data_IF_766937330024
#
_entry.id   IF_766937330024
#
_cell.length_a   1.000
_cell.length_b   1.000
_cell.length_c   1.000
_cell.angle_alpha   90.00
_cell.angle_beta   90.00
_cell.angle_gamma   90.00
#
_symmetry.space_group_name_H-M   'P 1'
#
loop_
_entity.id
_entity.type
_entity.pdbx_description
1 polymer ?
#
# COMPACT_ATOMS: atom_id res chain seq x y z
N UNK A 1 -3.25 61.36 11.81
CA UNK A 1 -4.27 60.49 10.59
C UNK A 1 -3.23 59.03 10.17
N UNK A 2 -2.50 59.43 9.74
CA UNK A 2 -1.48 58.41 9.25
C UNK A 2 -1.21 56.99 10.09
N UNK A 3 -0.88 57.34 11.42
CA UNK A 3 -0.61 55.82 11.74
C UNK A 3 -1.84 55.20 12.22
N UNK A 4 -3.24 55.38 12.17
CA UNK A 4 -4.09 55.05 12.37
C UNK A 4 -4.26 54.15 11.44
N UNK A 5 -3.70 54.27 10.05
CA UNK A 5 -3.90 53.42 8.82
C UNK A 5 -3.07 52.34 8.77
N UNK A 6 -1.72 52.80 9.16
CA UNK A 6 -0.83 51.38 9.00
C UNK A 6 -1.01 50.83 10.46
N UNK A 7 -1.70 50.97 11.23
CA UNK A 7 -2.03 50.21 12.33
C UNK A 7 -3.24 48.95 11.65
N UNK A 8 -4.53 49.49 10.89
CA UNK A 8 -5.29 48.52 10.50
C UNK A 8 -4.99 47.96 9.46
N UNK A 9 -3.75 48.13 8.55
CA UNK A 9 -3.16 47.12 7.37
C UNK A 9 -2.49 46.41 8.14
N UNK A 10 -1.42 46.88 9.24
CA UNK A 10 -0.80 45.24 10.23
C UNK A 10 -1.51 44.47 10.83
N UNK A 11 -2.77 44.74 11.22
CA UNK A 11 -3.98 43.92 11.90
C UNK A 11 -4.54 43.11 10.90
N UNK A 12 -4.83 43.77 9.44
CA UNK A 12 -5.48 43.06 8.30
C UNK A 12 -4.19 41.88 8.11
N UNK A 13 -3.12 42.16 7.29
CA UNK A 13 -2.25 41.30 7.28
C UNK A 13 -1.68 40.18 8.25
N UNK A 14 -1.76 40.38 9.76
CA UNK A 14 -2.03 39.64 10.58
C UNK A 14 -3.01 38.52 10.52
N UNK A 15 -4.24 39.16 10.26
CA UNK A 15 -5.58 38.22 10.31
C UNK A 15 -5.43 37.67 9.44
N UNK A 16 -4.81 37.84 7.86
CA UNK A 16 -4.76 37.32 6.35
C UNK A 16 -3.64 36.00 6.64
N UNK A 17 -2.56 36.52 7.81
CA UNK A 17 -1.82 35.41 8.20
C UNK A 17 -1.91 33.79 8.85
N UNK A 18 -3.02 34.59 9.99
CA UNK A 18 -3.92 33.74 10.53
C UNK A 18 -4.96 33.18 10.47
N UNK A 19 -5.48 34.22 8.76
CA UNK A 19 -6.49 33.04 8.59
C UNK A 19 -6.07 31.77 7.33
N UNK A 20 -4.83 32.28 7.27
CA UNK A 20 -4.08 30.97 6.33
C UNK A 20 -3.73 29.75 6.91
N UNK A 21 -3.71 29.98 8.02
CA UNK A 21 -3.53 29.25 9.58
C UNK A 21 -4.59 28.81 10.12
N UNK A 22 -5.43 28.37 8.74
CA UNK A 22 -6.89 27.87 9.41
C UNK A 22 -7.00 26.53 9.07
N UNK A 23 -6.04 25.47 9.95
CA UNK A 23 -6.03 24.16 10.08
C UNK A 23 -5.61 23.42 8.74
N UNK A 24 -4.19 23.80 7.92
CA UNK A 24 -3.91 22.12 7.71
C UNK A 24 -3.91 21.18 8.88
N UNK A 25 -4.77 19.91 8.05
CA UNK A 25 -5.11 19.19 9.27
C UNK A 25 -3.51 18.10 9.40
N UNK A 26 -2.56 18.25 10.05
CA UNK A 26 -1.35 18.08 10.55
C UNK A 26 -1.80 16.57 11.14
N UNK A 27 -2.07 15.51 10.44
CA UNK A 27 -1.58 14.31 11.44
C UNK A 27 -0.88 14.45 11.90
N UNK A 28 -1.41 13.73 13.48
CA UNK A 28 0.21 13.69 14.46
C UNK A 28 0.91 12.69 13.89
N UNK A 29 0.12 11.64 13.47
CA UNK A 29 0.72 9.98 13.43
C UNK A 29 0.32 9.50 12.22
N UNK A 30 0.50 7.95 11.80
CA UNK A 30 0.20 7.54 10.92
C UNK A 30 0.39 6.15 11.17
N UNK A 31 -0.50 5.31 11.67
CA UNK A 31 -0.75 4.00 11.40
C UNK A 31 -1.30 2.80 10.14
N UNK A 32 -0.11 2.12 10.03
CA UNK A 32 -0.27 1.20 8.75
C UNK A 32 -0.54 0.36 8.66
N UNK A 33 -1.48 -0.40 8.16
CA UNK A 33 -1.81 -1.92 8.04
C UNK A 33 -1.90 -2.59 6.49
N UNK A 34 -1.30 -3.50 6.19
CA UNK A 34 -1.15 -4.17 4.71
C UNK A 34 -0.44 -5.64 4.86
N UNK A 35 0.09 -5.73 3.36
CA UNK A 35 1.38 -6.36 3.53
C UNK A 35 1.98 -5.85 2.83
N UNK A 36 3.56 -6.68 1.99
CA UNK A 36 4.74 -6.58 1.30
C UNK A 36 4.52 -5.21 0.24
N UNK A 37 3.52 -4.34 0.16
CA UNK A 37 2.98 -3.38 -0.25
C UNK A 37 3.75 -1.98 0.09
N UNK A 38 3.05 -2.03 1.67
CA UNK A 38 3.45 -0.98 2.20
C UNK A 38 4.09 -1.64 4.22
N UNK A 39 4.92 -2.76 4.24
CA UNK A 39 6.11 -3.30 4.75
C UNK A 39 6.92 -2.66 5.20
N UNK A 40 7.05 -1.84 6.35
CA UNK A 40 8.39 -1.19 7.05
C UNK A 40 9.31 -1.78 7.13
N UNK A 41 9.27 -3.54 7.53
CA UNK A 41 10.47 -3.96 7.51
C UNK A 41 10.30 -5.32 8.93
N UNK A 42 9.07 -5.73 9.13
CA UNK A 42 8.50 -6.01 10.25
C UNK A 42 9.15 -7.40 10.47
N UNK A 43 9.80 -8.45 9.54
CA UNK A 43 10.03 -9.68 9.52
C UNK A 43 11.84 -9.34 9.28
N UNK A 44 12.19 -8.24 9.46
CA UNK A 44 13.67 -8.36 9.95
C UNK A 44 14.47 -7.64 10.93
N UNK A 45 13.42 -7.52 12.16
CA UNK A 45 13.49 -6.95 13.42
C UNK A 45 14.66 -7.39 14.01
N UNK A 46 14.24 -8.88 14.21
CA UNK A 46 15.34 -9.59 15.07
C UNK A 46 16.14 -10.47 13.74
N UNK A 47 16.60 -9.75 13.41
CA UNK A 47 17.78 -10.10 12.16
C UNK A 47 16.79 -10.69 10.74
N UNK A 48 18.01 -10.80 9.82
CA UNK A 48 17.21 -10.79 8.43
C UNK A 48 17.14 -12.56 8.13
N UNK A 49 16.09 -12.96 8.12
CA UNK A 49 15.65 -14.26 7.77
C UNK A 49 16.16 -14.38 6.23
N UNK A 50 17.43 -15.97 6.33
CA UNK A 50 17.59 -16.39 5.11
C UNK A 50 16.84 -16.55 3.80
N UNK A 51 15.56 -16.93 4.09
CA UNK A 51 14.33 -17.42 2.85
C UNK A 51 13.99 -15.75 2.19
N UNK A 52 14.39 -14.59 3.13
CA UNK A 52 14.02 -13.73 3.04
C UNK A 52 14.95 -12.45 2.16
N UNK A 53 14.51 -12.93 0.75
CA UNK A 53 15.20 -12.23 -0.50
C UNK A 53 14.60 -10.40 -0.75
N UNK A 54 14.09 -10.16 -0.16
CA UNK A 54 13.62 -8.71 -0.31
C UNK A 54 14.55 -8.00 1.18
N UNK A 55 15.12 -9.17 1.70
CA UNK A 55 15.99 -7.94 2.75
C UNK A 55 17.37 -8.29 2.61
N UNK A 56 18.05 -8.57 1.21
CA UNK A 56 18.58 -8.76 0.73
C UNK A 56 19.41 -7.31 -0.56
N UNK A 57 20.02 -6.72 -0.79
CA UNK A 57 20.94 -6.64 -1.95
C UNK A 57 20.10 -6.98 -3.02
N UNK A 58 19.60 -6.01 -4.44
CA UNK A 58 19.89 -4.71 -4.34
C UNK A 58 18.60 -4.38 -3.84
N UNK A 59 18.04 -4.85 -2.59
CA UNK A 59 16.49 -3.65 -2.53
C UNK A 59 16.80 -2.93 -1.14
N UNK A 60 16.44 -1.53 -1.55
CA UNK A 60 16.89 -0.24 -0.85
C UNK A 60 18.12 0.25 -1.55
N UNK A 61 18.29 -0.25 -2.80
CA UNK A 61 19.28 0.33 -3.55
C UNK A 61 19.33 1.93 -3.79
N UNK A 62 18.02 2.96 -3.80
CA UNK A 62 17.87 4.29 -4.33
C UNK A 62 18.05 4.74 -2.81
N UNK A 63 16.90 4.61 -2.56
CA UNK A 63 16.75 6.08 -1.46
C UNK A 63 17.76 5.57 -0.14
N UNK A 64 17.43 3.76 0.16
CA UNK A 64 17.98 3.89 1.86
C UNK A 64 19.63 3.48 1.65
N UNK A 65 19.85 3.29 0.69
CA UNK A 65 21.05 2.53 0.03
C UNK A 65 21.70 1.26 1.17
N UNK A 66 20.64 0.63 1.53
CA UNK A 66 21.02 -0.64 2.27
C UNK A 66 19.31 -1.95 2.20
N UNK A 67 19.05 -2.67 2.67
CA UNK A 67 17.85 -3.53 2.21
C UNK A 67 17.36 -2.95 3.88
N UNK A 68 15.93 -2.30 4.04
CA UNK A 68 15.35 -2.20 5.00
C UNK A 68 14.48 -3.87 5.23
N UNK A 69 14.10 -4.31 4.49
CA UNK A 69 12.78 -4.96 4.39
C UNK A 69 11.68 -4.89 3.36
N UNK A 70 11.61 -3.73 3.40
CA UNK A 70 10.61 -2.94 2.04
C UNK A 70 10.83 -3.70 0.96
N UNK A 71 9.70 -4.24 0.07
CA UNK A 71 9.55 -5.13 -0.87
C UNK A 71 9.86 -4.12 -1.94
N UNK A 72 11.11 -3.00 -2.35
CA UNK A 72 11.49 -2.15 -3.33
C UNK A 72 12.99 -2.15 -3.37
N UNK A 73 13.28 -0.92 -4.22
CA UNK A 73 14.78 -0.47 -4.27
C UNK A 73 14.39 0.60 -3.78
N UNK A 74 13.44 1.34 -3.11
CA UNK A 74 13.30 2.41 -1.61
C UNK A 74 12.32 2.18 -1.00
N UNK A 75 11.64 3.62 -1.58
CA UNK A 75 10.31 3.82 -0.64
C UNK A 75 9.28 3.28 -0.96
N UNK A 76 8.33 2.76 0.10
CA UNK A 76 7.00 2.68 -0.41
C UNK A 76 5.95 3.63 -0.08
N UNK A 77 4.77 3.77 -0.67
CA UNK A 77 3.72 4.76 -0.58
C UNK A 77 3.50 5.41 0.50
N UNK A 78 3.47 4.44 1.54
CA UNK A 78 3.52 5.28 2.81
C UNK A 78 4.40 5.78 3.40
N UNK A 79 5.77 5.68 2.95
CA UNK A 79 6.38 6.53 3.43
C UNK A 79 6.73 7.88 2.45
N UNK A 80 6.53 7.58 1.03
CA UNK A 80 5.94 9.40 0.50
C UNK A 80 4.83 9.84 1.24
N UNK A 81 3.97 9.02 1.79
CA UNK A 81 2.46 9.77 2.53
C UNK A 81 3.26 10.53 4.19
N UNK A 82 4.19 9.78 4.75
CA UNK A 82 4.57 10.00 5.57
C UNK A 82 5.23 11.58 5.47
N UNK A 83 6.45 11.31 4.59
CA UNK A 83 7.18 12.43 4.36
C UNK A 83 6.30 13.70 3.96
N UNK A 84 5.32 13.49 2.96
CA UNK A 84 4.38 14.74 2.59
C UNK A 84 4.11 14.86 3.74
N UNK A 85 3.28 14.87 4.54
CA UNK A 85 2.59 15.02 5.54
C UNK A 85 3.85 15.67 7.12
N UNK A 86 4.97 15.77 6.58
CA UNK A 86 5.74 16.37 7.40
C UNK A 86 6.31 15.06 8.90
N UNK A 87 5.95 13.82 8.43
CA UNK A 87 6.02 13.04 9.46
C UNK A 87 7.39 11.90 9.54
N UNK A 88 7.99 11.72 10.80
CA UNK A 88 9.06 10.57 10.37
C UNK A 88 8.41 9.15 9.87
N UNK A 89 9.28 8.73 8.87
CA UNK A 89 9.13 7.27 8.21
C UNK A 89 8.60 6.22 9.44
N UNK A 90 7.77 5.83 9.34
CA UNK A 90 7.06 4.41 10.12
C UNK A 90 7.95 3.37 10.93
N UNK A 91 8.48 3.65 11.89
CA UNK A 91 9.06 1.90 12.34
C UNK A 91 8.14 0.82 12.43
N UNK A 92 8.75 -0.36 12.23
CA UNK A 92 7.90 -1.48 12.21
C UNK A 92 7.54 -1.75 13.35
N UNK A 93 6.30 -1.97 13.78
CA UNK A 93 5.50 -2.16 14.78
C UNK A 93 6.45 -3.43 15.88
N UNK A 94 7.32 -4.08 15.32
CA UNK A 94 8.26 -5.15 15.66
C UNK A 94 9.22 -4.85 16.63
N UNK A 95 9.39 -3.40 16.07
CA UNK A 95 11.22 -3.01 16.68
C UNK A 95 10.83 -2.57 18.23
N UNK A 96 12.19 -2.79 19.12
CA UNK A 96 11.79 -2.99 20.32
C UNK A 96 12.55 -1.43 21.01
N UNK A 97 13.72 -1.21 20.17
CA UNK A 97 14.13 0.37 20.33
C UNK A 97 13.37 1.49 19.44
N UNK A 98 12.26 1.39 19.25
CA UNK A 98 11.31 2.65 18.39
C UNK A 98 10.11 3.13 19.46
N UNK A 99 10.25 4.30 19.08
CA UNK A 99 9.29 5.32 19.72
C UNK A 99 8.03 5.65 18.96
N UNK A 100 6.61 4.92 19.18
CA UNK A 100 5.23 4.92 18.62
C UNK A 100 4.49 6.23 18.33
N UNK A 101 4.64 6.97 19.30
CA UNK A 101 4.12 8.45 18.96
C UNK A 101 3.80 9.16 18.03
N UNK A 102 4.40 9.05 16.80
CA UNK A 102 4.22 9.29 15.36
C UNK A 102 3.35 8.24 14.38
N UNK A 103 2.94 7.09 15.47
CA UNK A 103 2.46 5.86 14.72
C UNK A 103 3.35 4.92 14.13
N UNK A 104 2.38 3.54 14.00
CA UNK A 104 4.00 2.54 13.68
C UNK A 104 3.41 1.93 12.65
N UNK A 105 3.97 1.10 11.66
CA UNK A 105 3.96 0.29 10.79
C UNK A 105 3.50 -1.48 11.35
N UNK A 106 2.41 -1.86 11.31
CA UNK A 106 1.37 -3.12 11.71
C UNK A 106 2.04 -4.11 10.04
N UNK A 107 2.15 -3.33 8.66
CA UNK A 107 2.29 -4.44 7.77
C UNK A 107 3.50 -5.44 7.99
N UNK A 108 3.03 -6.30 7.07
CA UNK A 108 3.67 -8.18 7.34
C UNK A 108 3.77 -8.79 5.85
N UNK A 109 4.89 -8.50 5.35
CA UNK A 109 4.66 -9.26 3.98
C UNK A 109 4.22 -10.43 3.97
N UNK A 110 3.14 -11.02 2.93
CA UNK A 110 2.39 -11.96 2.61
C UNK A 110 0.95 -12.01 3.65
N UNK A 111 1.02 -10.92 4.20
CA UNK A 111 -0.40 -10.38 4.94
C UNK A 111 -1.47 -10.70 4.02
N UNK A 112 -2.89 -11.32 4.56
CA UNK A 112 -4.03 -11.23 3.77
C UNK A 112 -5.48 -10.40 4.73
N UNK A 113 -6.81 -10.03 3.96
CA UNK A 113 -7.86 -9.57 4.91
C UNK A 113 -7.98 -10.61 5.68
N UNK A 114 -8.29 -11.92 5.14
CA UNK A 114 -8.49 -13.38 6.15
C UNK A 114 -7.61 -13.48 6.72
N UNK A 115 -8.27 -14.32 7.91
CA UNK A 115 -7.21 -15.45 8.95
C UNK A 115 -6.93 -16.64 8.39
N UNK A 116 -5.89 -17.26 8.39
CA UNK A 116 -5.51 -18.47 8.29
C UNK A 116 -5.75 -19.37 8.18
N UNK A 117 -6.95 -19.33 9.76
CA UNK A 117 -7.60 -20.73 9.57
C UNK A 117 -8.74 -20.58 8.49
N UNK A 118 -9.24 -19.81 7.96
CA UNK A 118 -10.02 -19.50 6.61
C UNK A 118 -9.41 -20.63 5.48
N UNK A 119 -7.94 -20.26 4.92
CA UNK A 119 -7.35 -21.01 3.97
C UNK A 119 -7.12 -22.29 4.70
N UNK A 120 -6.60 -22.83 5.51
CA UNK A 120 -6.57 -24.39 6.51
C UNK A 120 -7.99 -25.16 6.32
N UNK A 121 -9.13 -24.48 6.28
CA UNK A 121 -10.10 -24.74 6.33
C UNK A 121 -10.21 -25.05 4.79
N UNK A 122 -9.93 -24.54 3.25
CA UNK A 122 -10.03 -24.68 2.41
C UNK A 122 -9.12 -25.50 1.48
N UNK A 123 -7.82 -26.33 2.38
CA UNK A 123 -7.05 -27.36 2.31
C UNK A 123 -5.96 -26.14 1.58
N UNK A 124 -6.04 -24.99 1.95
CA UNK A 124 -4.61 -23.77 1.25
C UNK A 124 -3.93 -23.62 2.14
N UNK A 125 -3.53 -24.23 3.18
CA UNK A 125 -3.28 -23.49 4.87
C UNK A 125 -1.47 -23.45 4.11
N UNK A 126 -0.90 -24.79 2.79
CA UNK A 126 0.05 -24.53 2.61
C UNK A 126 0.97 -23.24 1.83
N UNK A 127 -0.06 -22.86 1.09
CA UNK A 127 -0.38 -21.68 0.58
C UNK A 127 -0.25 -20.23 0.92
N UNK A 128 -0.40 -19.93 2.02
CA UNK A 128 -0.36 -19.03 3.15
C UNK A 128 1.22 -18.69 3.42
N UNK A 129 1.84 -17.64 3.13
CA UNK A 129 2.99 -17.44 3.49
C UNK A 129 2.96 -16.34 4.70
N UNK A 130 2.32 -15.84 5.61
CA UNK A 130 2.39 -15.28 6.92
C UNK A 130 0.94 -15.44 7.48
N UNK A 131 1.31 -15.52 8.65
CA UNK A 131 -0.28 -15.69 9.64
C UNK A 131 -0.73 -14.09 9.87
N UNK A 132 -0.28 -13.08 9.92
CA UNK A 132 -0.21 -11.76 10.29
C UNK A 132 -1.34 -10.99 9.72
N UNK A 133 -2.32 -11.32 9.17
CA UNK A 133 -3.63 -11.28 8.96
C UNK A 133 -4.19 -9.64 9.14
N UNK A 134 -4.91 -9.04 8.42
CA UNK A 134 -5.34 -7.70 8.70
C UNK A 134 -6.39 -7.37 10.56
N UNK A 135 -7.07 -9.09 10.74
CA UNK A 135 -7.11 -8.65 12.35
C UNK A 135 -6.33 -9.04 13.50
N UNK A 136 -5.06 -9.91 12.87
CA UNK A 136 -4.43 -10.06 13.63
C UNK A 136 -3.26 -8.92 13.97
N UNK A 137 -3.35 -7.99 12.71
CA UNK A 137 -2.17 -6.89 12.56
C UNK A 137 -2.95 -5.61 13.77
N UNK A 138 -4.48 -5.50 13.60
CA UNK A 138 -5.80 -4.89 14.28
C UNK A 138 -5.09 -5.16 16.08
N UNK A 139 -4.80 -6.72 16.10
CA UNK A 139 -4.64 -6.85 17.47
C UNK A 139 -3.18 -6.24 18.19
N UNK A 140 -2.48 -6.37 17.22
CA UNK A 140 -0.91 -5.98 17.60
C UNK A 140 -1.35 -4.19 17.75
N UNK A 141 -2.27 -3.73 17.01
CA UNK A 141 -2.28 -2.55 17.31
C UNK A 141 -2.54 -1.86 19.24
N UNK A 142 -3.83 -2.82 19.39
CA UNK A 142 -4.23 -2.82 20.61
C UNK A 142 -3.58 -3.02 21.84
N UNK A 143 -2.61 -4.26 21.48
CA UNK A 143 -1.60 -4.79 22.01
C UNK A 143 -0.49 -3.61 22.38
N UNK A 144 0.05 -2.51 21.14
CA UNK A 144 0.95 -1.50 21.06
C UNK A 144 0.23 -0.38 22.37
N UNK A 145 -1.07 -0.49 22.24
CA UNK A 145 -1.54 1.08 23.08
C UNK A 145 -0.60 1.19 24.26
N UNK A 146 -0.70 0.47 25.72
CA UNK A 146 0.16 0.80 26.40
C UNK A 146 1.57 1.78 26.36
N UNK A 147 2.00 1.73 25.16
CA UNK A 147 3.52 2.10 24.61
C UNK A 147 3.22 3.49 23.98
N UNK A 148 2.17 3.75 23.42
CA UNK A 148 1.61 4.98 22.73
C UNK A 148 0.81 6.28 23.42
N UNK A 149 0.11 5.51 24.49
CA UNK A 149 -0.80 6.33 25.56
C UNK A 149 -1.15 5.94 26.73
N UNK A 150 -0.84 6.63 27.39
CA UNK A 150 -0.88 6.39 29.33
C UNK A 150 -2.58 6.40 29.41
N UNK A 151 -3.71 6.46 28.87
CA UNK A 151 -5.50 6.20 29.23
C UNK A 151 -5.80 6.23 27.68
N UNK A 152 -7.22 5.32 27.84
CA UNK A 152 -7.80 4.73 26.82
C UNK A 152 -8.46 6.38 25.94
N UNK A 153 -8.41 7.52 26.81
CA UNK A 153 -8.60 8.74 26.11
C UNK A 153 -7.67 9.29 25.68
N UNK A 154 -6.38 9.40 26.06
CA UNK A 154 -5.61 9.63 25.51
C UNK A 154 -5.51 9.35 23.95
N UNK A 155 -5.26 7.73 23.91
CA UNK A 155 -5.49 7.28 22.84
C UNK A 155 -6.24 7.64 21.66
N UNK A 156 -7.79 7.77 21.78
CA UNK A 156 -8.99 8.21 21.16
C UNK A 156 -8.14 9.28 20.64
N UNK A 157 -7.62 10.33 21.80
CA UNK A 157 -7.29 11.71 21.11
C UNK A 157 -6.16 11.54 19.71
N UNK A 158 -5.24 10.90 20.26
CA UNK A 158 -4.13 10.75 19.48
C UNK A 158 -4.94 9.93 17.84
N UNK A 159 -5.63 9.06 17.63
CA UNK A 159 -5.85 7.94 16.60
C UNK A 159 -7.11 8.84 16.15
N UNK A 160 -7.76 9.89 16.79
CA UNK A 160 -8.67 11.19 15.61
C UNK A 160 -7.76 12.22 15.06
N UNK A 161 -6.49 11.91 15.77
CA UNK A 161 -5.55 13.02 14.85
C UNK A 161 -4.40 12.46 14.23
N UNK A 162 -4.57 10.82 13.67
CA UNK A 162 -4.21 10.07 12.65
C UNK A 162 -4.33 9.62 12.01
N UNK A 163 -3.80 9.55 11.03
CA UNK A 163 -4.15 8.93 9.48
C UNK A 163 -4.04 7.27 9.70
N UNK A 164 -4.68 6.56 9.25
CA UNK A 164 -4.93 5.30 9.08
C UNK A 164 -4.86 4.39 7.87
N UNK A 165 -3.71 3.87 7.14
CA UNK A 165 -3.69 3.16 6.07
C UNK A 165 -4.01 1.22 5.95
N UNK A 166 -5.08 1.48 5.55
CA UNK A 166 -5.46 0.18 5.82
C UNK A 166 -5.30 -0.91 4.27
N UNK A 167 -4.18 -1.54 3.95
CA UNK A 167 -3.78 -2.27 2.93
C UNK A 167 -2.68 -1.85 2.26
N UNK A 168 -2.52 -2.27 0.53
CA UNK A 168 -3.50 -3.31 0.47
C UNK A 168 -3.33 -4.95 1.18
N UNK A 169 -5.10 -5.12 0.88
CA UNK A 169 -5.15 -6.50 1.28
C UNK A 169 -6.33 -6.71 0.47
N UNK A 170 -5.90 -8.55 -0.11
CA UNK A 170 -6.22 -9.14 -1.24
C UNK A 170 -5.92 -9.85 -1.85
N UNK A 171 -4.88 -9.21 -2.34
CA UNK A 171 -3.78 -9.89 -3.22
C UNK A 171 -2.96 -11.58 -2.90
N UNK A 172 -2.92 -11.23 -1.76
CA UNK A 172 -2.32 -12.22 -0.92
C UNK A 172 -3.47 -13.66 -0.81
N UNK A 173 -4.76 -12.83 -0.61
CA UNK A 173 -5.80 -13.62 -0.54
C UNK A 173 -6.22 -14.18 -1.99
N UNK A 174 -5.75 -14.04 -2.94
CA UNK A 174 -6.34 -14.40 -4.13
C UNK A 174 -5.00 -15.43 -4.34
N UNK A 175 -3.69 -14.84 -4.26
CA UNK A 175 -2.61 -15.55 -4.36
C UNK A 175 -2.54 -16.89 -4.12
N UNK A 176 -3.21 -17.13 -2.37
CA UNK A 176 -3.18 -18.48 -1.75
C UNK A 176 -3.71 -19.57 -2.73
N UNK A 177 -5.38 -19.54 -3.47
CA UNK A 177 -5.98 -20.48 -4.45
C UNK A 177 -4.95 -20.37 -5.78
N UNK A 178 -4.73 -19.21 -6.26
CA UNK A 178 -4.05 -19.15 -7.45
C UNK A 178 -2.98 -20.04 -7.75
N UNK A 179 -2.00 -19.96 -7.06
CA UNK A 179 -0.68 -20.46 -6.81
C UNK A 179 -0.89 -21.76 -6.22
N UNK A 180 -2.14 -22.30 -6.12
CA UNK A 180 -2.41 -23.81 -5.83
C UNK A 180 -3.45 -24.14 -7.23
N UNK A 181 -3.14 -23.69 -8.33
CA UNK A 181 -4.15 -23.67 -9.28
C UNK A 181 -5.49 -24.21 -9.17
N UNK A 182 -6.20 -23.69 -8.58
CA UNK A 182 -7.15 -23.41 -8.26
C UNK A 182 -7.99 -23.06 -9.31
N UNK A 183 -9.15 -23.37 -9.76
CA UNK A 183 -10.03 -22.83 -10.94
C UNK A 183 -10.34 -20.85 -10.43
N UNK A 184 -10.58 -20.19 -11.91
CA UNK A 184 -10.44 -19.08 -11.47
C UNK A 184 -11.69 -18.36 -10.92
N UNK A 185 -13.06 -19.73 -11.44
CA UNK A 185 -14.42 -19.40 -10.65
C UNK A 185 -14.32 -19.55 -9.18
N UNK A 186 -13.46 -20.39 -8.76
CA UNK A 186 -13.51 -20.88 -7.16
C UNK A 186 -12.41 -19.36 -6.35
N UNK A 187 -11.55 -18.91 -7.54
CA UNK A 187 -11.16 -17.61 -6.77
C UNK A 187 -11.99 -16.68 -6.23
N UNK A 188 -12.91 -15.90 -7.51
CA UNK A 188 -13.99 -15.39 -7.48
C UNK A 188 -14.45 -15.45 -6.29
N UNK A 189 -15.04 -16.62 -5.71
CA UNK A 189 -15.93 -16.93 -4.53
C UNK A 189 -15.20 -15.69 -3.60
N UNK A 190 -13.72 -15.88 -3.09
CA UNK A 190 -13.03 -15.25 -2.19
C UNK A 190 -13.41 -13.68 -2.07
N UNK A 191 -13.23 -12.98 -3.34
CA UNK A 191 -14.11 -11.89 -3.31
C UNK A 191 -14.99 -10.82 -2.40
N UNK A 192 -16.02 -11.88 -2.18
CA UNK A 192 -16.71 -11.14 -1.30
C UNK A 192 -16.41 -11.19 0.25
N UNK A 193 -15.85 -12.55 0.56
CA UNK A 193 -15.09 -12.47 1.90
C UNK A 193 -14.25 -11.71 2.41
N UNK A 194 -13.12 -11.33 1.18
CA UNK A 194 -12.29 -10.58 1.38
C UNK A 194 -12.40 -9.25 1.89
N UNK A 195 -13.23 -8.73 0.94
CA UNK A 195 -13.89 -7.58 1.38
C UNK A 195 -14.63 -7.04 2.34
N UNK A 196 -16.03 -8.13 3.27
CA UNK A 196 -15.84 -8.03 4.37
C UNK A 196 -15.19 -8.16 5.45
N UNK A 197 -13.70 -8.69 5.46
CA UNK A 197 -13.05 -8.89 6.48
C UNK A 197 -12.34 -7.86 6.24
N UNK A 198 -11.98 -6.85 5.12
CA UNK A 198 -11.86 -5.65 4.77
C UNK A 198 -12.57 -4.90 6.03
N UNK A 199 -13.79 -4.39 5.26
CA UNK A 199 -14.68 -4.02 6.41
C UNK A 199 -15.20 -3.60 7.56
N UNK A 200 -14.70 -5.13 8.02
CA UNK A 200 -14.60 -5.52 9.86
C UNK A 200 -13.72 -4.93 10.27
N UNK A 201 -12.49 -4.71 9.64
CA UNK A 201 -11.22 -4.37 10.04
C UNK A 201 -11.38 -2.56 9.99
N UNK A 202 -12.01 -2.06 9.60
CA UNK A 202 -12.33 -0.53 9.28
C UNK A 202 -13.38 -0.31 10.74
N UNK A 203 -14.49 -1.47 10.91
CA UNK A 203 -15.37 -0.65 11.41
C UNK A 203 -14.40 -1.31 12.94
N UNK A 204 -13.46 -2.16 13.61
CA UNK A 204 -13.07 -2.29 14.48
C UNK A 204 -11.61 -1.25 14.91
N UNK A 205 -10.98 -0.16 13.70
CA UNK A 205 -10.48 0.49 13.69
C UNK A 205 -11.29 1.82 13.84
N UNK A 206 -12.34 1.97 13.55
CA UNK A 206 -13.26 2.95 13.99
C UNK A 206 -13.70 3.04 15.37
N UNK A 207 -14.27 2.08 15.85
CA UNK A 207 -14.08 1.56 17.45
C UNK A 207 -12.80 1.98 18.13
N UNK A 208 -11.76 1.75 17.73
CA UNK A 208 -10.81 2.38 18.75
C UNK A 208 -10.38 3.79 18.73
N UNK A 209 -10.93 4.53 17.27
CA UNK A 209 -11.26 6.09 17.26
C UNK A 209 -10.53 6.87 16.16
N UNK A 210 -10.53 5.77 15.12
CA UNK A 210 -10.22 6.26 13.51
C UNK A 210 -11.09 7.29 12.75
N UNK A 211 -10.78 8.16 12.62
CA UNK A 211 -11.76 8.88 11.43
C UNK A 211 -11.16 9.50 10.49
N UNK A 212 -10.04 9.29 10.18
CA UNK A 212 -9.54 9.12 8.23
C UNK A 212 -8.77 7.92 8.16
N UNK A 213 -9.42 7.08 7.63
CA UNK A 213 -9.16 6.06 6.39
C UNK A 213 -9.17 5.90 5.80
N UNK A 214 -7.87 5.63 4.70
CA UNK A 214 -7.43 5.30 3.53
C UNK A 214 -7.90 3.65 3.35
N UNK A 215 -8.16 3.08 2.36
CA UNK A 215 -8.30 1.78 2.02
C UNK A 215 -8.50 1.61 0.73
N UNK A 216 -6.60 1.17 0.25
CA UNK A 216 -6.91 0.67 -1.11
C UNK A 216 -6.94 -0.20 -1.65
N UNK A 217 -7.43 -0.50 -3.21
CA UNK A 217 -7.67 -1.49 -3.60
C UNK A 217 -6.35 -2.30 -3.92
N UNK A 218 -6.82 -3.50 -4.67
CA UNK A 218 -5.59 -4.59 -5.53
C UNK A 218 -5.13 -3.83 -6.67
N UNK A 219 -3.59 -4.20 -7.52
CA UNK A 219 -2.98 -4.14 -8.13
C UNK A 219 -3.78 -5.00 -9.67
N UNK A 220 -3.72 -4.63 -11.13
CA UNK A 220 -3.95 -5.27 -11.79
C UNK A 220 -2.68 -6.37 -11.74
N UNK A 221 -3.49 -7.26 -11.08
CA UNK A 221 -2.24 -8.76 -10.97
C UNK A 221 -1.86 -8.95 -12.13
N UNK A 222 -2.93 -9.20 -13.33
CA UNK A 222 -2.73 -10.38 -14.32
C UNK A 222 -1.54 -9.63 -15.53
N UNK A 223 -1.12 -8.14 -15.10
CA UNK A 223 0.21 -7.33 -15.41
C UNK A 223 1.49 -7.23 -15.09
N UNK A 224 1.75 -8.88 -14.34
CA UNK A 224 2.69 -8.69 -13.32
C UNK A 224 3.66 -9.90 -13.73
N UNK A 225 4.80 -9.53 -13.85
CA UNK A 225 5.66 -10.98 -14.23
C UNK A 225 5.71 -11.88 -13.58
N UNK A 226 5.54 -12.25 -12.50
CA UNK A 226 4.93 -13.66 -11.30
C UNK A 226 4.22 -14.33 -12.16
N UNK A 227 2.72 -12.97 -12.56
CA UNK A 227 1.34 -14.54 -13.13
C UNK A 227 1.76 -14.42 -14.34
N UNK A 228 2.46 -14.07 -15.05
CA UNK A 228 2.19 -13.98 -16.36
C UNK A 228 3.79 -14.81 -16.86
N UNK A 229 4.29 -15.19 -15.94
CA UNK A 229 5.55 -16.48 -16.10
C UNK A 229 4.66 -18.06 -15.59
N UNK A 230 3.72 -17.59 -14.34
CA UNK A 230 3.44 -19.12 -14.19
C UNK A 230 2.18 -19.15 -14.97
N UNK A 231 1.17 -18.07 -15.52
CA UNK A 231 -0.29 -18.76 -15.84
C UNK A 231 0.05 -18.16 -17.79
N UNK A 232 0.49 -19.25 -18.11
CA UNK A 232 0.64 -19.14 -19.51
C UNK A 232 -0.60 -18.91 -19.97
N UNK A 233 -1.25 -18.20 -21.07
CA UNK A 233 -2.76 -18.47 -21.45
C UNK A 233 -2.25 -18.54 -23.22
N UNK A 234 -3.60 -18.47 -23.75
CA UNK A 234 -3.66 -18.54 -25.52
C UNK A 234 -3.55 -17.04 -25.33
N UNK A 235 -3.00 -16.70 -26.82
CA UNK A 235 -2.49 -15.05 -27.40
C UNK A 235 -3.71 -14.14 -27.21
N UNK A 236 -4.69 -14.49 -27.49
CA UNK A 236 -6.32 -13.97 -27.18
C UNK A 236 -7.05 -13.29 -25.86
N UNK A 237 -5.65 -13.88 -24.80
CA UNK A 237 -6.42 -13.98 -23.35
C UNK A 237 -5.64 -13.04 -22.92
N UNK A 238 -4.54 -12.40 -23.61
CA UNK A 238 -4.05 -11.01 -23.76
C UNK A 238 -4.33 -10.19 -23.85
N UNK A 239 -4.23 -8.68 -23.31
CA UNK A 239 -4.50 -7.52 -23.81
C UNK A 239 -3.54 -7.03 -24.71
N UNK A 240 -4.21 -6.67 -25.83
CA UNK A 240 -3.27 -6.88 -27.28
C UNK A 240 -2.35 -5.55 -27.28
N UNK A 241 -2.71 -4.23 -26.32
CA UNK A 241 -1.40 -3.10 -26.06
C UNK A 241 -0.74 -3.64 -24.85
N UNK A 242 -1.99 -3.74 -23.75
CA UNK A 242 -0.77 -3.99 -22.56
C UNK A 242 -0.19 -5.46 -22.44
N UNK A 243 0.21 -6.25 -22.90
CA UNK A 243 0.22 -7.71 -22.88
C UNK A 243 -0.05 -8.59 -21.22
N UNK A 244 -0.98 -7.55 -20.68
CA UNK A 244 -1.80 -8.37 -19.36
C UNK A 244 -2.01 -9.45 -19.32
N UNK A 245 -2.99 -10.60 -18.70
CA UNK A 245 -3.72 -11.58 -18.48
C UNK A 245 -5.47 -11.04 -18.14
N UNK A 246 -6.13 -11.03 -19.09
CA UNK A 246 -6.98 -9.96 -19.06
C UNK A 246 -8.06 -10.52 -17.72
N UNK A 247 -8.11 -12.16 -17.57
CA UNK A 247 -8.65 -12.65 -16.49
C UNK A 247 -8.22 -12.32 -15.34
N UNK A 248 -7.17 -12.43 -14.88
CA UNK A 248 -6.32 -11.80 -13.45
C UNK A 248 -6.76 -10.35 -13.22
N UNK A 249 -6.84 -9.65 -14.75
CA UNK A 249 -6.88 -8.32 -14.36
C UNK A 249 -8.33 -8.08 -13.68
N UNK A 250 -9.32 -9.07 -14.62
CA UNK A 250 -10.77 -8.93 -14.42
C UNK A 250 -11.27 -9.20 -12.92
N UNK A 251 -10.44 -10.58 -12.06
CA UNK A 251 -10.20 -10.34 -10.80
C UNK A 251 -10.22 -9.36 -10.01
N UNK A 252 -9.17 -8.40 -10.15
CA UNK A 252 -8.62 -6.90 -9.22
C UNK A 252 -9.97 -6.61 -10.01
N UNK A 253 -10.59 -5.96 -10.94
CA UNK A 253 -10.91 -4.94 -10.98
C UNK A 253 -12.53 -5.48 -10.27
N UNK A 254 -13.02 -6.28 -10.01
CA UNK A 254 -13.97 -6.95 -9.59
C UNK A 254 -14.09 -7.36 -8.21
N UNK A 255 -12.87 -7.39 -7.15
CA UNK A 255 -12.01 -6.95 -5.75
C UNK A 255 -12.78 -5.30 -5.99
N UNK A 256 -12.03 -4.59 -6.52
CA UNK A 256 -11.91 -2.90 -6.37
C UNK A 256 -13.31 -2.26 -6.71
N UNK A 257 -14.16 -3.10 -7.10
CA UNK A 257 -16.04 -2.44 -7.22
C UNK A 257 -16.18 -2.90 -6.10
N UNK A 258 -15.86 -3.93 -5.63
CA UNK A 258 -16.82 -4.51 -4.64
C UNK A 258 -16.30 -4.15 -3.13
N UNK A 259 -14.89 -3.11 -3.26
CA UNK A 259 -14.28 -2.73 -2.28
C UNK A 259 -15.11 -1.21 -2.21
N UNK A 260 -15.01 -0.53 -3.40
CA UNK A 260 -15.66 0.35 -3.51
C UNK A 260 -17.16 0.76 -3.28
N UNK A 261 -17.98 -0.15 -3.61
CA UNK A 261 -19.20 -0.62 -2.88
C UNK A 261 -19.40 -0.52 -1.24
N UNK A 262 -18.37 -1.12 -0.90
CA UNK A 262 -18.52 -1.61 0.77
C UNK A 262 -18.08 -0.08 1.61
N UNK A 263 -17.15 0.08 1.02
CA UNK A 263 -16.78 1.97 1.66
C UNK A 263 -17.96 2.39 1.48
N UNK A 264 -18.81 2.87 0.30
CA UNK A 264 -19.93 3.83 -0.06
C UNK A 264 -21.26 3.54 1.61
N UNK A 265 -21.34 1.81 1.61
CA UNK A 265 -21.55 1.85 2.82
C UNK A 265 -21.29 1.79 3.89
N UNK A 266 -19.71 1.93 4.26
CA UNK A 266 -19.31 2.50 5.65
C UNK A 266 -19.39 3.74 5.71
N UNK A 267 -19.51 4.85 5.04
CA UNK A 267 -19.19 6.26 4.79
C UNK A 267 -20.78 6.45 4.98
N UNK A 268 -21.68 5.84 4.80
CA UNK A 268 -23.21 6.04 5.44
C UNK A 268 -23.18 5.72 6.24
N UNK A 269 -22.58 4.73 6.96
CA UNK A 269 -22.74 4.71 8.16
C UNK A 269 -22.48 4.96 9.48
N UNK A 270 -20.87 5.54 9.40
CA UNK A 270 -20.41 6.98 9.66
C UNK A 270 -19.71 8.02 9.54
N UNK A 271 -21.00 8.73 8.92
CA UNK A 271 -20.54 10.14 8.74
C UNK A 271 -19.85 10.73 9.29
N UNK A 272 -19.53 11.03 10.62
CA UNK A 272 -17.93 11.36 11.02
C UNK A 272 -16.48 10.88 10.83
N UNK A 273 -16.77 10.22 10.34
CA UNK A 273 -15.09 9.35 9.66
C UNK A 273 -15.38 9.12 8.20
N UNK A 274 -14.06 9.70 8.03
CA UNK A 274 -13.77 9.87 6.56
C UNK A 274 -12.90 8.56 5.88
N UNK A 275 -13.52 7.87 5.28
CA UNK A 275 -12.98 6.75 4.38
C UNK A 275 -12.95 7.32 3.48
N UNK A 276 -11.67 7.07 2.57
CA UNK A 276 -10.56 7.19 1.27
C UNK A 276 -10.66 6.21 1.03
N UNK A 277 -11.24 6.10 -0.46
CA UNK A 277 -10.45 4.91 -1.89
C UNK A 277 -9.18 5.36 -2.36
N UNK A 278 -8.30 4.12 -2.30
CA UNK A 278 -7.08 4.70 -2.96
C UNK A 278 -6.96 3.67 -4.25
N UNK A 279 -6.37 4.26 -5.24
CA UNK A 279 -6.50 3.21 -6.38
C UNK A 279 -5.22 2.45 -6.63
N UNK A 280 -4.71 1.74 -6.56
CA UNK A 280 -3.51 1.35 -6.62
C UNK A 280 -3.68 0.80 -8.76
N UNK A 281 -4.71 0.52 -9.36
CA UNK A 281 -4.78 0.03 -10.32
C UNK A 281 -4.99 0.63 -11.78
N UNK A 282 -5.36 1.51 -11.45
CA UNK A 282 -5.43 2.60 -12.68
C UNK A 282 -3.84 3.29 -13.07
N UNK A 283 -3.11 3.99 -11.62
CA UNK A 283 -2.17 4.00 -11.98
C UNK A 283 -0.70 3.19 -12.40
N UNK A 284 -0.94 2.05 -12.54
CA UNK A 284 -0.08 0.56 -12.72
C UNK A 284 -0.60 0.22 -13.84
N UNK A 285 -1.79 0.53 -14.16
CA UNK A 285 -2.33 0.26 -16.17
C UNK A 285 -1.56 1.66 -16.86
N UNK A 286 -1.55 2.77 -16.44
CA UNK A 286 -1.23 3.70 -16.80
C UNK A 286 0.19 3.49 -16.85
N UNK A 287 0.84 3.14 -16.63
CA UNK A 287 2.81 2.27 -16.27
C UNK A 287 2.95 1.92 -17.23
N UNK A 288 2.12 0.92 -17.64
CA UNK A 288 2.10 -0.17 -18.45
C UNK A 288 1.65 0.43 -19.91
N UNK A 289 0.49 1.36 -19.88
CA UNK A 289 -0.15 1.51 -21.46
C UNK A 289 1.04 3.24 -21.82
N UNK A 290 1.15 4.08 -20.67
CA UNK A 290 1.35 5.28 -21.46
C UNK A 290 2.40 5.55 -20.27
N UNK A 291 3.62 4.62 -20.34
CA UNK A 291 5.34 4.85 -19.51
C UNK A 291 5.18 6.31 -19.82
N UNK A 292 5.57 6.71 -21.09
CA UNK A 292 6.40 7.60 -21.42
C UNK A 292 5.45 9.32 -20.67
N UNK A 293 4.84 9.36 -20.11
CA UNK A 293 3.87 10.07 -19.73
C UNK A 293 4.42 10.21 -18.12
N UNK A 294 4.99 9.08 -17.23
CA UNK A 294 5.30 8.96 -15.88
C UNK A 294 7.12 9.12 -15.93
N UNK A 295 7.86 8.62 -17.36
CA UNK A 295 9.16 8.82 -17.41
C UNK A 295 9.98 7.47 -17.48
N UNK A 296 8.58 6.88 -17.88
CA UNK A 296 9.31 5.79 -17.86
C UNK A 296 9.36 4.56 -19.02
N UNK A 297 10.05 3.54 -19.49
CA UNK A 297 10.25 3.00 -20.44
C UNK A 297 9.08 2.61 -21.25
N UNK A 298 8.82 2.30 -22.23
CA UNK A 298 7.63 2.00 -23.27
C UNK A 298 8.28 0.41 -23.21
N UNK A 299 7.75 -0.50 -22.54
CA UNK A 299 8.12 -1.86 -22.83
C UNK A 299 6.86 -2.67 -22.43
N UNK A 300 6.89 -3.80 -22.83
CA UNK A 300 6.12 -5.54 -21.98
C UNK A 300 6.62 -5.09 -20.88
N UNK A 301 5.28 -5.75 -20.20
CA UNK A 301 5.29 -5.87 -18.46
C UNK A 301 6.78 -6.36 -17.95
N UNK A 302 7.55 -5.99 -17.52
CA UNK A 302 9.13 -6.51 -17.27
C UNK A 302 9.81 -5.92 -15.83
N UNK A 303 10.21 -7.07 -15.40
CA UNK A 303 10.85 -6.96 -13.63
C UNK A 303 12.11 -5.89 -13.72
N UNK A 304 12.11 -5.03 -13.43
CA UNK A 304 14.06 -4.00 -13.39
C UNK A 304 15.25 -5.60 -12.84
N UNK A 305 14.37 -5.94 -11.59
CA UNK A 305 14.91 -6.85 -10.99
C UNK A 305 14.97 -8.07 -10.77
N UNK A 306 15.55 -9.04 -11.14
CA UNK A 306 15.24 -10.16 -11.72
C UNK A 306 16.28 -11.14 -12.70
N UNK A 307 16.02 -12.12 -13.57
CA UNK A 307 17.24 -12.88 -13.82
C UNK A 307 17.27 -12.96 -15.58
N UNK A 308 18.13 -12.10 -15.72
CA UNK A 308 18.11 -11.39 -17.25
C UNK A 308 18.80 -12.82 -17.77
N UNK A 309 17.91 -12.86 -19.15
CA UNK A 309 18.18 -14.06 -20.34
C UNK A 309 17.50 -15.21 -19.69
N UNK A 310 16.90 -15.63 -18.47
CA UNK A 310 16.05 -16.77 -17.86
C UNK A 310 14.61 -16.83 -18.68
N UNK A 311 14.04 -15.66 -18.22
CA UNK A 311 12.53 -15.25 -18.76
C UNK A 311 12.79 -14.06 -19.28
N UNK A 312 11.26 -14.21 -20.14
CA UNK A 312 10.95 -13.68 -20.99
C UNK A 312 10.23 -11.81 -20.24
N UNK A 313 9.68 -11.68 -19.41
CA UNK A 313 9.71 -10.67 -18.20
C UNK A 313 10.62 -10.67 -17.38
N UNK A 314 11.78 -11.08 -17.52
CA UNK A 314 12.53 -10.74 -16.87
C UNK A 314 12.51 -11.21 -14.86
N UNK A 315 11.72 -12.20 -15.06
CA UNK A 315 11.24 -12.99 -13.80
C UNK A 315 11.60 -14.62 -14.07
N UNK A 316 11.90 -15.15 -12.75
CA UNK A 316 12.09 -16.62 -12.67
C UNK A 316 12.13 -17.14 -11.04
N UNK A 317 11.07 -17.98 -10.83
CA UNK A 317 11.10 -18.47 -9.54
C UNK A 317 11.82 -19.03 -8.36
N UNK A 318 13.45 -19.43 -9.10
CA UNK A 318 14.48 -19.91 -8.67
C UNK A 318 15.82 -18.83 -9.04
N UNK A 319 15.40 -17.26 -9.16
CA UNK A 319 16.46 -16.59 -9.21
C UNK A 319 15.56 -15.28 -9.25
N UNK A 320 14.62 -15.19 -8.02
CA UNK A 320 14.20 -13.35 -7.83
C UNK A 320 15.38 -12.39 -7.54
N UNK A 321 14.66 -11.87 -7.42
CA UNK A 321 15.51 -10.42 -7.38
C UNK A 321 15.93 -10.80 -5.58
N UNK A 322 17.46 -10.45 -5.71
CA UNK A 322 17.80 -10.72 -4.01
C UNK A 322 18.49 -12.24 -4.14
N UNK A 323 18.36 -12.99 -4.64
CA UNK A 323 18.74 -14.47 -5.11
C UNK A 323 20.06 -14.40 -5.99
N UNK A 324 21.01 -15.70 -5.73
CA UNK A 324 21.80 -16.04 -7.27
C UNK A 324 21.51 -16.01 -8.17
N UNK A 325 22.04 -15.31 -8.94
CA UNK A 325 21.68 -15.21 -10.77
C UNK A 325 20.67 -14.29 -10.94
N UNK A 326 20.39 -13.09 -10.03
CA UNK A 326 19.33 -12.26 -9.90
C UNK A 326 20.42 -10.67 -10.57
N UNK A 327 20.13 -10.09 -10.95
CA UNK A 327 20.53 -8.69 -11.10
C UNK A 327 19.58 -7.41 -11.31
N UNK A 328 19.63 -6.06 -10.58
CA UNK A 328 19.18 -5.06 -11.06
C UNK A 328 19.36 -4.51 -12.59
N UNK A 329 17.92 -3.94 -13.19
CA UNK A 329 18.44 -3.06 -14.02
C UNK A 329 19.33 -1.35 -13.56
N UNK A 330 19.93 -1.27 -14.73
CA UNK A 330 20.89 -0.27 -14.51
C UNK A 330 20.05 1.26 -14.33
N UNK A 331 19.00 1.80 -13.96
CA UNK A 331 18.36 2.60 -14.20
C UNK A 331 16.50 2.65 -13.40
N UNK A 332 16.10 1.94 -12.26
CA UNK A 332 14.91 1.83 -11.35
C UNK A 332 13.86 2.70 -11.72
N UNK A 333 14.58 3.86 -11.94
CA UNK A 333 13.67 5.21 -11.79
C UNK A 333 12.55 5.16 -13.51
N UNK A 334 13.30 4.75 -14.25
CA UNK A 334 12.45 4.69 -15.48
C UNK A 334 11.85 3.27 -16.08
N UNK A 335 11.74 2.38 -14.26
CA UNK A 335 10.84 1.18 -14.86
C UNK A 335 9.36 1.32 -13.24
N UNK A 336 8.80 0.50 -14.13
CA UNK A 336 7.35 0.56 -13.02
C UNK A 336 7.48 -0.56 -11.96
N UNK A 337 7.54 -1.99 -12.55
CA UNK A 337 7.91 -3.27 -11.94
C UNK A 337 9.35 -3.55 -11.01
N UNK A 338 9.22 -3.67 -10.10
CA UNK A 338 10.81 -3.61 -9.06
C UNK A 338 11.23 -5.19 -9.60
N UNK A 339 10.76 -6.07 -8.72
CA UNK A 339 10.66 -7.63 -8.90
C UNK A 339 9.88 -8.49 -9.55
N UNK A 340 9.00 -8.23 -10.20
CA UNK A 340 8.19 -8.32 -10.52
C UNK A 340 6.75 -9.01 -9.90
N UNK A 341 6.88 -8.77 -8.23
CA UNK A 341 5.69 -8.92 -7.86
C UNK A 341 5.56 -7.52 -7.23
N UNK A 342 6.56 -6.33 -7.39
CA UNK A 342 6.09 -5.06 -6.31
C UNK A 342 6.60 -4.24 -7.30
N UNK A 343 6.42 -2.78 -6.94
CA UNK A 343 6.68 -2.00 -7.65
C UNK A 343 7.65 -1.28 -7.02
N UNK A 344 8.59 -0.46 -8.24
CA UNK A 344 9.97 0.41 -8.25
C UNK A 344 9.28 1.75 -7.34
N UNK A 345 10.05 2.04 -6.70
CA UNK A 345 10.28 3.53 -5.38
C UNK A 345 9.36 4.52 -6.54
N UNK A 346 9.93 4.81 -7.67
CA UNK A 346 8.99 5.80 -8.40
C UNK A 346 7.89 5.90 -9.05
N UNK A 347 7.10 4.18 -9.03
CA UNK A 347 5.76 3.92 -8.85
C UNK A 347 5.15 4.24 -7.57
N UNK A 348 5.40 4.29 -6.70
CA UNK A 348 5.24 3.84 -5.32
C UNK A 348 4.86 6.00 -5.18
N UNK A 349 5.89 6.51 -5.69
CA UNK A 349 5.86 8.17 -5.50
C UNK A 349 5.22 8.82 -6.46
N UNK A 350 4.45 8.22 -7.16
CA UNK A 350 3.45 8.89 -8.36
C UNK A 350 2.24 7.93 -7.86
N UNK A 351 2.28 7.09 -7.16
CA UNK A 351 1.03 6.65 -6.69
C UNK A 351 0.70 7.17 -5.42
N UNK A 352 1.51 7.79 -4.55
CA UNK A 352 1.28 8.52 -3.11
C UNK A 352 0.64 9.46 -4.15
N UNK A 353 1.58 10.59 -4.63
CA UNK A 353 0.99 11.60 -4.90
C UNK A 353 -0.20 12.38 -5.74
N UNK A 354 -0.92 10.96 -6.63
CA UNK A 354 -1.78 10.92 -7.08
C UNK A 354 -3.01 10.06 -5.67
N UNK A 355 -3.01 9.57 -4.31
CA UNK A 355 -3.60 9.62 -3.31
C UNK A 355 -3.59 10.89 -2.17
N UNK A 356 -2.59 11.43 -2.19
CA UNK A 356 -2.45 12.57 -1.81
C UNK A 356 -2.92 13.92 -2.18
N UNK A 357 -3.27 14.04 -3.62
CA UNK A 357 -3.38 14.85 -4.27
C UNK A 357 -4.76 14.72 -5.68
N UNK A 358 -4.75 13.66 -5.67
CA UNK A 358 -5.94 13.31 -6.64
C UNK A 358 -4.65 12.53 -7.85
N UNK A 359 -5.53 12.13 -9.08
CA UNK A 359 -7.12 11.80 -8.90
C UNK A 359 -7.33 10.27 -8.26
N UNK A 360 -6.13 9.27 -7.51
CA UNK A 360 -5.79 7.84 -7.26
C UNK A 360 -6.32 7.75 -6.02
N UNK A 361 -7.57 9.04 -5.20
CA UNK A 361 -7.88 8.52 -4.42
C UNK A 361 -9.21 9.53 -4.46
N UNK A 362 -10.64 8.87 -3.75
CA UNK A 362 -11.65 9.25 -3.37
C UNK A 362 -12.27 9.28 -2.13
N UNK A 363 -12.45 10.65 -1.06
CA UNK A 363 -11.52 11.98 -2.01
C UNK A 363 -9.92 11.85 -1.11
N UNK A 364 -9.39 12.12 -2.58
CA UNK A 364 -7.41 12.72 -1.95
C UNK A 364 -7.43 13.01 -0.40
N UNK A 365 -6.28 12.75 0.07
CA UNK A 365 -5.56 12.49 1.53
C UNK A 365 -5.39 14.17 2.14
N UNK A 366 -5.38 15.23 0.89
CA UNK A 366 -4.92 16.45 1.49
C UNK A 366 -5.85 17.24 1.26
N UNK A 367 -6.64 16.92 0.10
CA UNK A 367 -7.79 17.46 -0.61
C UNK A 367 -7.66 18.94 -1.23
N UNK A 368 -8.11 19.36 -2.50
CA UNK A 368 -7.93 21.04 -3.04
C UNK A 368 -7.96 22.13 -1.52
N UNK A 369 -7.75 22.08 -0.92
CA UNK A 369 -8.15 24.08 -0.45
C UNK A 369 -8.07 24.63 -1.21
N UNK A 370 -9.11 25.39 -1.39
CA UNK A 370 -9.42 26.55 -2.47
C UNK A 370 -9.39 26.76 -3.78
N UNK A 371 -10.29 26.46 -4.51
CA UNK A 371 -11.09 27.11 -5.72
C UNK A 371 -12.57 27.26 -5.66
N UNK A 372 -12.22 28.27 -4.29
CA UNK A 372 -13.60 30.18 -4.40
C UNK A 372 -12.96 30.54 -4.80
#
# INVERSE_FOLDING_TARGET
MMMRRQLSVCVLLLLLLAGQQAAAKKYAAIFNFGDSLVDAGNLVVDGIPEYLATAKLPYGMTYFGYPTGRCSDGRLVVDFIAQELGLPLLPPSKARNATFHHGANFAITGATALDTSYFVAKGLGKTVWNSGSLHTQIKWLQEMKPKICSSPEECRGLFRRSLFIVGEFGGNDYNSPLFAFRRLEEVHEFVGHVVNSIGEGIEKLIAEGAVDLVVPGVLPIGCFPVYLSIFRKQPEMYGGKSGCIKDLNTLSWVHNVALQRKIVELRKKHADVRIMYADYYTPTIQFVLHAEKWGMLRQKPRACCGAPGVGVYNFNLTSKCGEPGAYACDDPSNHWSWDGIHLTEASYGHIARGWLYGPFADPPIVGNRNLE
#
